data_IF_977724895605
#
_entry.id   IF_977724895605
#
_cell.length_a   1.000
_cell.length_b   1.000
_cell.length_c   1.000
_cell.angle_alpha   90.00
_cell.angle_beta   90.00
_cell.angle_gamma   90.00
#
_symmetry.space_group_name_H-M   'P 1'
#
loop_
_entity.id
_entity.type
_entity.pdbx_description
1 polymer ?
#
# COMPACT_ATOMS: atom_id res chain seq x y z
N UNK A 1 81.85 -6.83 12.10
CA UNK A 1 81.75 -6.55 11.02
C UNK A 1 80.89 -5.26 10.46
N UNK A 2 81.56 -4.45 10.36
CA UNK A 2 81.24 -2.59 10.98
C UNK A 2 79.30 -2.61 10.55
N UNK A 3 78.54 -1.59 10.64
CA UNK A 3 78.65 -0.60 10.04
C UNK A 3 77.85 0.05 10.76
N UNK A 4 77.94 1.75 11.06
CA UNK A 4 78.29 3.04 11.90
C UNK A 4 76.46 3.17 11.89
N UNK A 5 76.06 3.74 13.51
CA UNK A 5 75.02 5.00 13.37
C UNK A 5 75.56 6.45 13.30
N UNK A 6 74.55 6.97 12.57
CA UNK A 6 75.54 8.46 13.07
C UNK A 6 73.72 9.50 13.06
N UNK A 7 73.76 10.53 14.03
CA UNK A 7 72.44 11.26 14.03
C UNK A 7 72.42 12.02 13.01
N UNK A 8 71.36 13.13 12.73
CA UNK A 8 70.86 14.38 13.34
C UNK A 8 69.33 14.96 13.69
N UNK A 9 69.13 15.69 14.12
CA UNK A 9 67.87 15.90 14.51
C UNK A 9 67.47 17.48 14.02
N UNK A 10 66.25 18.13 13.83
CA UNK A 10 65.05 18.98 14.20
C UNK A 10 65.50 19.89 13.10
N UNK A 11 64.27 21.14 13.10
CA UNK A 11 63.78 22.31 12.76
C UNK A 11 62.84 22.69 12.30
N UNK A 12 61.93 23.52 12.73
CA UNK A 12 60.50 24.17 12.32
C UNK A 12 60.70 25.35 12.14
N UNK A 13 59.05 25.16 11.36
CA UNK A 13 58.23 26.76 10.93
C UNK A 13 58.51 27.61 10.10
N UNK A 14 57.99 28.49 9.71
CA UNK A 14 55.95 28.85 9.63
C UNK A 14 55.56 28.97 8.19
N UNK A 15 54.17 29.45 8.29
CA UNK A 15 53.32 29.85 7.31
C UNK A 15 53.81 31.70 7.14
N UNK A 16 53.20 32.23 5.90
CA UNK A 16 51.81 32.89 5.31
C UNK A 16 51.15 32.95 4.40
N UNK A 17 50.01 32.76 4.58
CA UNK A 17 48.93 33.93 3.64
C UNK A 17 49.09 34.84 2.19
N UNK A 18 47.84 34.80 1.45
CA UNK A 18 47.11 35.71 0.84
C UNK A 18 46.33 34.98 -0.60
N UNK A 19 45.45 35.65 -1.76
CA UNK A 19 43.94 36.43 -0.78
C UNK A 19 43.26 36.50 -1.98
N UNK A 20 41.98 37.29 -2.32
CA UNK A 20 41.13 37.66 -3.20
C UNK A 20 40.05 36.74 -3.87
N UNK A 21 39.13 36.53 -3.89
CA UNK A 21 37.76 37.33 -4.50
C UNK A 21 37.19 36.71 -5.61
N UNK A 22 36.05 36.07 -5.60
CA UNK A 22 34.47 36.58 -6.38
C UNK A 22 33.33 36.25 -6.02
N UNK A 23 32.85 36.80 -5.78
CA UNK A 23 30.97 36.48 -5.45
C UNK A 23 30.10 35.96 -6.89
N UNK A 24 29.13 35.09 -6.38
CA UNK A 24 28.06 35.07 -6.84
C UNK A 24 27.02 34.71 -5.93
N UNK A 25 25.99 35.31 -6.34
CA UNK A 25 24.34 35.08 -5.36
C UNK A 25 24.28 33.75 -5.95
N UNK A 26 23.86 32.58 -5.52
CA UNK A 26 22.36 31.83 -5.61
C UNK A 26 21.32 31.42 -4.69
N UNK A 27 20.14 32.22 -4.92
CA UNK A 27 19.43 32.01 -4.41
C UNK A 27 18.78 29.92 -4.16
N UNK A 28 18.88 30.29 -2.82
CA UNK A 28 18.69 28.45 -2.25
C UNK A 28 17.24 28.47 -2.43
N UNK A 29 16.22 27.92 -3.06
CA UNK A 29 15.28 27.55 -3.12
C UNK A 29 14.89 26.09 -2.64
N UNK A 30 15.36 25.92 -1.02
CA UNK A 30 14.90 24.77 -0.99
C UNK A 30 13.63 24.05 -0.86
N UNK A 31 13.51 23.67 -1.87
CA UNK A 31 11.93 22.31 -2.04
C UNK A 31 12.39 21.48 -1.58
N UNK A 32 12.06 21.32 -0.11
CA UNK A 32 11.97 20.08 0.81
C UNK A 32 11.15 19.36 0.17
N UNK A 33 11.39 18.18 -0.77
CA UNK A 33 11.16 17.14 -1.03
C UNK A 33 10.34 15.90 -0.35
N UNK A 34 9.39 16.32 0.43
CA UNK A 34 8.25 15.88 1.17
C UNK A 34 8.40 14.47 0.49
N UNK A 35 9.16 13.34 0.66
CA UNK A 35 8.86 12.10 0.11
C UNK A 35 7.66 11.56 0.63
N UNK A 36 6.70 11.41 -0.11
CA UNK A 36 5.04 10.56 -0.20
C UNK A 36 5.62 9.10 0.43
N UNK A 37 5.33 9.14 1.46
CA UNK A 37 4.89 7.91 1.81
C UNK A 37 4.22 7.15 1.04
N UNK A 38 4.27 6.04 0.51
CA UNK A 38 2.83 5.37 -0.43
C UNK A 38 3.12 3.79 -0.10
N UNK A 39 2.67 2.98 -0.18
CA UNK A 39 2.59 1.17 -0.43
C UNK A 39 1.45 0.92 -0.38
N UNK A 40 1.28 -0.62 -0.75
CA UNK A 40 0.91 -0.65 -1.92
C UNK A 40 0.09 -2.16 -1.90
N UNK A 41 -1.46 -2.92 -1.64
CA UNK A 41 -1.47 -3.90 -1.98
C UNK A 41 -1.47 -4.49 -3.51
N UNK A 42 -1.05 -5.78 -3.70
CA UNK A 42 -0.98 -6.41 -4.93
C UNK A 42 -1.90 -6.29 -6.07
N UNK A 43 -2.19 -6.33 -7.21
CA UNK A 43 -3.70 -6.47 -8.14
C UNK A 43 -4.19 -8.22 -7.61
N UNK A 44 -5.39 -8.36 -7.45
CA UNK A 44 -6.30 -9.46 -7.38
C UNK A 44 -5.65 -10.31 -8.43
N UNK A 45 -5.26 -11.65 -7.83
CA UNK A 45 -4.69 -12.61 -8.44
C UNK A 45 -5.20 -13.29 -9.82
N UNK A 46 -6.45 -13.06 -9.65
CA UNK A 46 -8.24 -14.16 -9.91
C UNK A 46 -8.17 -13.54 -11.16
N UNK A 47 -8.06 -13.96 -12.41
CA UNK A 47 -8.43 -14.24 -13.54
C UNK A 47 -9.87 -13.29 -13.70
N UNK A 48 -10.14 -12.76 -15.01
CA UNK A 48 -11.46 -12.47 -15.21
C UNK A 48 -11.54 -12.03 -17.01
N UNK A 49 -12.63 -11.94 -17.06
CA UNK A 49 -13.18 -11.84 -18.72
C UNK A 49 -13.26 -10.39 -18.51
N UNK A 50 -13.61 -9.64 -19.74
CA UNK A 50 -14.09 -8.63 -19.93
C UNK A 50 -15.08 -8.75 -21.40
N UNK A 51 -15.87 -7.80 -21.79
CA UNK A 51 -17.00 -8.12 -23.04
C UNK A 51 -16.49 -6.75 -23.91
N UNK A 52 -16.27 -7.41 -24.87
CA UNK A 52 -16.51 -6.54 -26.06
C UNK A 52 -16.90 -6.17 -26.66
N UNK A 53 -17.00 -5.02 -27.50
CA UNK A 53 -18.31 -3.86 -27.85
C UNK A 53 -18.97 -4.99 -28.57
N UNK A 54 -18.68 -6.26 -29.28
CA UNK A 54 -19.75 -6.95 -29.80
C UNK A 54 -20.97 -8.12 -29.00
N UNK A 55 -20.55 -7.64 -27.91
CA UNK A 55 -20.95 -8.38 -26.70
C UNK A 55 -20.21 -9.54 -26.57
N UNK A 56 -18.95 -9.79 -27.20
CA UNK A 56 -18.22 -11.28 -26.92
C UNK A 56 -17.43 -10.82 -25.96
N UNK A 57 -17.09 -12.30 -25.32
CA UNK A 57 -16.00 -11.82 -24.11
C UNK A 57 -14.26 -12.85 -24.51
N UNK A 58 -13.83 -11.58 -24.13
CA UNK A 58 -12.09 -12.51 -23.92
C UNK A 58 -11.97 -13.53 -23.45
N UNK A 59 -10.82 -14.12 -24.03
CA UNK A 59 -10.34 -14.92 -22.92
C UNK A 59 -10.00 -14.98 -21.16
N UNK A 60 -9.63 -15.41 -20.32
CA UNK A 60 -9.40 -15.43 -19.17
C UNK A 60 -8.04 -14.20 -19.47
N UNK A 61 -7.68 -13.02 -18.95
CA UNK A 61 -7.12 -11.98 -18.78
C UNK A 61 -6.61 -11.94 -16.94
N UNK A 62 -5.04 -11.96 -17.16
CA UNK A 62 -4.38 -11.70 -16.07
C UNK A 62 -4.06 -10.07 -15.52
N UNK A 63 -4.47 -9.23 -14.73
CA UNK A 63 -3.88 -8.08 -14.03
C UNK A 63 -2.84 -8.06 -13.03
N UNK A 64 -1.84 -7.58 -13.67
CA UNK A 64 -0.45 -7.53 -12.66
C UNK A 64 -0.50 -6.18 -12.44
N UNK A 65 0.19 -6.27 -11.15
CA UNK A 65 1.31 -4.74 -10.81
C UNK A 65 0.11 -4.58 -9.17
N UNK A 66 0.88 -3.22 -8.63
CA UNK A 66 0.70 -2.32 -7.81
C UNK A 66 0.51 -1.46 -7.39
N UNK A 67 -0.29 -0.87 -9.05
CA UNK A 67 -0.64 0.97 -8.91
C UNK A 67 0.71 1.22 -8.64
N UNK A 68 1.92 1.52 -7.82
CA UNK A 68 3.50 2.35 -7.68
C UNK A 68 4.16 2.23 -9.15
N UNK A 69 3.50 1.23 -9.80
CA UNK A 69 4.69 1.14 -11.63
C UNK A 69 3.23 1.53 -12.68
N UNK A 70 3.49 0.84 -13.56
CA UNK A 70 2.67 0.73 -14.70
C UNK A 70 2.13 -0.68 -15.11
N UNK A 71 0.68 -1.13 -13.75
CA UNK A 71 0.05 -2.00 -13.75
C UNK A 71 -0.14 -2.32 -15.35
N UNK A 72 -0.46 -3.77 -15.82
CA UNK A 72 -0.88 -4.16 -17.00
C UNK A 72 -1.70 -5.70 -16.85
N UNK A 73 -2.66 -6.10 -18.03
CA UNK A 73 -3.28 -7.11 -18.63
C UNK A 73 -2.36 -7.60 -19.20
N UNK A 74 -2.45 -9.30 -19.22
CA UNK A 74 -1.97 -10.34 -20.05
C UNK A 74 -3.11 -11.35 -20.05
N UNK A 75 -3.00 -12.02 -21.35
CA UNK A 75 -3.85 -13.41 -21.86
C UNK A 75 -3.17 -14.43 -20.42
N UNK A 76 -3.76 -15.22 -21.01
CA UNK A 76 -2.89 -16.68 -20.44
C UNK A 76 -1.79 -16.85 -20.90
N UNK A 77 -1.46 -16.78 -21.88
CA UNK A 77 -0.14 -17.27 -22.68
C UNK A 77 0.97 -16.08 -22.28
N UNK A 78 0.55 -14.95 -21.70
CA UNK A 78 1.61 -13.93 -21.12
C UNK A 78 1.62 -12.67 -22.15
N UNK A 79 0.82 -12.56 -23.21
CA UNK A 79 0.90 -11.54 -24.37
C UNK A 79 0.22 -10.27 -23.56
N UNK A 80 0.60 -9.60 -23.70
CA UNK A 80 0.20 -7.52 -22.74
C UNK A 80 -1.32 -7.20 -23.68
N UNK A 81 -2.12 -7.47 -22.89
CA UNK A 81 -3.59 -6.71 -23.94
C UNK A 81 -3.84 -5.22 -23.29
N UNK A 82 -4.55 -4.39 -23.68
CA UNK A 82 -5.06 -3.00 -23.94
C UNK A 82 -6.08 -2.87 -24.60
N UNK A 83 -6.82 -2.31 -23.91
CA UNK A 83 -8.20 -1.19 -25.05
C UNK A 83 -7.77 -0.13 -25.88
N UNK A 84 -8.48 -0.14 -27.05
CA UNK A 84 -7.94 0.80 -28.19
C UNK A 84 -9.08 1.70 -28.11
N UNK A 85 -9.14 2.97 -29.12
CA UNK A 85 -9.62 4.32 -28.85
C UNK A 85 -11.44 3.67 -29.26
N UNK A 86 -11.70 2.67 -29.93
CA UNK A 86 -13.14 2.39 -30.15
C UNK A 86 -13.66 1.36 -28.99
N UNK A 87 -12.63 1.20 -27.74
CA UNK A 87 -12.69 0.31 -26.29
C UNK A 87 -12.89 -1.39 -26.55
N UNK A 88 -12.55 -1.56 -27.99
CA UNK A 88 -11.90 -3.03 -28.01
C UNK A 88 -10.59 -3.40 -27.09
N UNK A 89 -11.05 -4.62 -26.26
CA UNK A 89 -9.97 -5.08 -26.01
C UNK A 89 -8.81 -5.66 -26.89
N UNK A 90 -7.36 -5.32 -26.92
CA UNK A 90 -6.48 -5.58 -28.46
C UNK A 90 -5.17 -6.46 -27.65
N UNK A 91 -4.72 -6.48 -28.38
CA UNK A 91 -3.08 -7.27 -27.69
C UNK A 91 -1.87 -5.60 -28.28
N UNK A 92 -1.24 -5.64 -27.53
CA UNK A 92 0.12 -4.68 -27.36
C UNK A 92 0.98 -5.21 -28.12
N UNK A 93 1.57 -3.90 -28.65
CA UNK A 93 2.63 -4.04 -29.79
C UNK A 93 3.41 -2.86 -29.41
N UNK A 94 4.56 -3.63 -29.71
CA UNK A 94 5.74 -1.92 -29.46
C UNK A 94 5.51 -1.49 -30.46
N UNK A 95 5.84 0.62 -29.77
CA UNK A 95 6.25 1.36 -30.29
C UNK A 95 7.36 1.27 -31.15
N UNK A 96 7.92 0.61 -32.53
CA UNK A 96 8.97 1.53 -33.29
C UNK A 96 9.86 2.43 -32.34
N UNK A 97 11.08 1.79 -31.94
CA UNK A 97 11.96 3.26 -31.12
C UNK A 97 12.28 3.47 -32.34
N UNK A 98 12.19 3.80 -33.62
CA UNK A 98 12.65 3.97 -34.53
C UNK A 98 13.02 5.46 -35.64
N UNK A 99 11.86 6.15 -34.72
CA UNK A 99 11.78 7.61 -34.93
C UNK A 99 12.03 8.57 -34.07
N UNK A 100 13.24 8.27 -33.29
CA UNK A 100 13.68 9.20 -32.38
C UNK A 100 14.65 9.88 -32.99
N UNK A 101 14.86 10.99 -33.48
CA UNK A 101 16.28 11.19 -33.78
C UNK A 101 17.97 10.61 -33.15
N UNK A 102 18.59 10.76 -33.83
CA UNK A 102 20.25 10.00 -33.07
C UNK A 102 20.33 10.71 -32.10
N UNK A 103 19.74 12.19 -31.94
CA UNK A 103 20.03 13.29 -31.25
C UNK A 103 19.99 12.80 -29.56
N UNK A 104 18.87 12.33 -29.70
CA UNK A 104 17.98 11.45 -28.14
C UNK A 104 18.46 10.44 -27.47
N UNK A 105 19.42 9.33 -28.37
CA UNK A 105 19.77 8.28 -28.41
C UNK A 105 21.56 8.47 -28.21
N UNK A 106 22.11 9.47 -28.23
CA UNK A 106 23.05 10.74 -27.96
C UNK A 106 23.65 11.04 -26.50
N UNK A 107 21.87 11.45 -26.18
CA UNK A 107 22.08 12.32 -24.85
C UNK A 107 21.94 11.26 -23.82
N UNK A 108 21.08 10.15 -24.22
CA UNK A 108 20.67 8.79 -23.09
C UNK A 108 22.13 8.18 -22.97
N UNK A 109 23.06 8.36 -23.93
CA UNK A 109 24.36 7.40 -23.54
C UNK A 109 25.41 8.37 -22.74
N UNK A 110 25.15 9.54 -22.64
CA UNK A 110 26.34 10.10 -21.81
C UNK A 110 25.18 10.43 -20.13
N UNK A 111 24.11 9.78 -19.67
CA UNK A 111 23.47 10.05 -18.49
C UNK A 111 23.27 8.31 -17.86
N UNK A 112 24.15 7.27 -17.76
CA UNK A 112 24.52 5.77 -17.56
C UNK A 112 25.11 6.96 -16.19
N UNK A 113 24.52 6.58 -15.04
CA UNK A 113 24.53 5.73 -13.82
C UNK A 113 23.55 6.29 -12.95
N UNK A 114 22.31 7.34 -13.18
CA UNK A 114 21.24 7.53 -12.07
C UNK A 114 20.18 7.86 -12.83
N UNK A 115 18.96 7.34 -12.66
CA UNK A 115 17.65 7.87 -12.97
C UNK A 115 16.84 8.19 -14.43
N UNK A 116 17.34 6.76 -15.35
CA UNK A 116 16.52 7.00 -16.29
C UNK A 116 15.53 6.00 -16.74
N UNK A 117 14.25 6.14 -16.46
CA UNK A 117 12.56 5.70 -16.60
C UNK A 117 12.71 5.62 -17.95
N UNK A 118 13.03 4.12 -18.92
CA UNK A 118 12.76 3.70 -20.05
C UNK A 118 11.59 2.93 -20.07
N UNK A 119 10.40 3.79 -20.02
CA UNK A 119 9.07 3.28 -20.28
C UNK A 119 9.41 2.21 -21.18
N UNK A 120 8.57 1.10 -21.50
CA UNK A 120 8.41 0.64 -22.82
C UNK A 120 6.99 1.23 -23.12
N UNK A 121 7.38 2.06 -24.77
CA UNK A 121 6.18 3.02 -25.32
C UNK A 121 5.92 1.40 -25.74
N UNK A 122 4.53 1.12 -25.52
CA UNK A 122 3.37 0.53 -26.24
C UNK A 122 2.39 1.18 -27.15
N UNK A 123 1.58 0.64 -27.97
CA UNK A 123 0.50 0.80 -28.26
C UNK A 123 -0.49 -0.46 -28.76
N UNK A 124 -1.98 0.37 -28.97
CA UNK A 124 -3.55 -1.09 -29.52
C UNK A 124 -2.57 -1.61 -30.72
N UNK A 125 -2.36 -2.99 -30.56
CA UNK A 125 -2.28 -3.43 -32.57
C UNK A 125 -3.96 -3.21 -32.72
N UNK A 126 -4.10 -4.02 -33.63
CA UNK A 126 -5.25 -3.97 -34.75
C UNK A 126 -5.90 -5.42 -34.27
N UNK A 127 -5.03 -6.36 -33.80
CA UNK A 127 -5.54 -7.77 -33.17
C UNK A 127 -6.24 -7.49 -32.14
N UNK A 128 -7.86 -8.61 -32.11
CA UNK A 128 -8.61 -8.40 -31.27
C UNK A 128 -8.15 -9.50 -30.37
N UNK A 129 -8.35 -9.61 -28.88
CA UNK A 129 -8.29 -10.28 -28.58
C UNK A 129 -9.01 -11.79 -27.93
N UNK A 130 -9.18 -13.04 -28.47
CA UNK A 130 -9.83 -14.07 -28.27
C UNK A 130 -9.97 -14.18 -30.30
N UNK A 131 -9.89 -13.17 -31.22
CA UNK A 131 -10.15 -13.36 -32.75
C UNK A 131 -9.33 -14.47 -33.10
N UNK A 132 -7.89 -13.92 -32.99
CA UNK A 132 -6.61 -14.44 -33.18
C UNK A 132 -5.59 -15.67 -31.90
N UNK A 133 -4.78 -16.26 -32.98
CA UNK A 133 -3.82 -17.07 -31.80
C UNK A 133 -2.56 -16.27 -31.65
N UNK A 134 -2.09 -15.64 -30.96
CA UNK A 134 -1.28 -14.36 -30.55
C UNK A 134 0.23 -14.65 -30.51
N UNK A 135 0.43 -16.31 -30.56
CA UNK A 135 1.60 -17.30 -30.47
C UNK A 135 2.32 -16.80 -32.39
N UNK A 136 1.05 -16.49 -32.94
CA UNK A 136 1.57 -16.94 -34.93
C UNK A 136 1.78 -15.30 -35.11
N UNK A 137 1.90 -14.46 -34.26
CA UNK A 137 2.12 -12.71 -34.38
C UNK A 137 3.31 -12.06 -33.94
N UNK A 138 3.97 -11.23 -34.60
CA UNK A 138 5.24 -10.84 -34.51
C UNK A 138 5.15 -9.59 -34.16
N UNK A 139 6.00 -9.00 -32.95
CA UNK A 139 6.08 -7.78 -32.43
C UNK A 139 4.74 -7.30 -31.34
N UNK A 140 4.14 -8.35 -30.76
CA UNK A 140 3.70 -8.18 -29.58
C UNK A 140 4.18 -8.15 -28.46
N UNK A 141 3.97 -7.53 -27.32
CA UNK A 141 4.37 -7.10 -26.06
C UNK A 141 3.98 -8.46 -24.80
N UNK A 142 5.09 -8.88 -24.41
CA UNK A 142 4.71 -9.59 -23.29
C UNK A 142 4.93 -9.77 -21.97
N UNK A 143 4.44 -9.73 -21.29
CA UNK A 143 4.36 -9.90 -19.63
C UNK A 143 5.80 -9.97 -19.39
N UNK A 144 6.42 -10.75 -19.42
CA UNK A 144 8.25 -10.80 -19.27
C UNK A 144 9.13 -9.67 -19.72
N UNK A 145 8.81 -8.68 -20.45
CA UNK A 145 9.00 -7.98 -21.32
C UNK A 145 8.91 -6.76 -20.28
N UNK A 146 7.70 -6.76 -19.92
CA UNK A 146 7.03 -5.57 -18.93
C UNK A 146 7.46 -5.55 -17.27
N UNK A 147 7.67 -7.13 -17.24
CA UNK A 147 8.45 -6.85 -15.62
C UNK A 147 9.95 -6.35 -15.67
N UNK A 148 10.72 -6.37 -16.32
CA UNK A 148 11.98 -5.97 -16.16
C UNK A 148 12.15 -4.53 -16.58
N UNK A 149 11.00 -3.47 -16.20
CA UNK A 149 11.31 -1.99 -15.75
C UNK A 149 10.84 -1.88 -14.21
N UNK A 150 11.58 -1.24 -13.84
CA UNK A 150 12.05 -1.22 -12.51
C UNK A 150 10.91 0.49 -11.49
N UNK A 151 10.30 0.53 -10.48
CA UNK A 151 9.99 1.65 -9.84
C UNK A 151 10.96 1.48 -8.84
N UNK A 152 11.42 2.37 -8.44
CA UNK A 152 12.31 3.07 -7.04
C UNK A 152 11.09 4.12 -6.38
N UNK A 153 10.05 3.22 -5.58
CA UNK A 153 9.90 4.19 -4.73
C UNK A 153 9.34 3.71 -3.32
N UNK A 154 10.08 4.66 -2.26
CA UNK A 154 10.80 4.42 -0.89
C UNK A 154 9.83 3.37 -0.26
N UNK A 155 10.75 2.86 0.72
CA UNK A 155 10.41 1.90 1.99
C UNK A 155 10.41 3.27 2.97
N UNK A 156 8.93 2.88 3.87
CA UNK A 156 8.51 3.58 5.02
C UNK A 156 9.39 3.52 6.15
N UNK A 157 9.69 4.36 6.70
CA UNK A 157 10.69 4.31 8.21
C UNK A 157 9.53 4.16 9.17
N UNK A 158 9.54 3.09 9.90
CA UNK A 158 8.40 3.16 10.92
C UNK A 158 8.72 3.08 12.17
N UNK A 159 9.72 3.40 12.91
CA UNK A 159 10.47 3.29 13.78
C UNK A 159 9.91 4.21 15.17
N UNK A 160 8.36 4.49 14.98
CA UNK A 160 7.84 4.73 16.24
C UNK A 160 7.23 3.84 16.80
N UNK A 161 6.19 3.60 15.98
CA UNK A 161 4.57 2.53 16.19
C UNK A 161 5.73 0.81 17.03
N UNK A 162 6.51 0.89 16.05
CA UNK A 162 7.51 -0.51 16.58
C UNK A 162 8.19 -0.77 18.19
N UNK A 163 8.70 0.84 18.49
CA UNK A 163 9.52 0.97 19.96
C UNK A 163 7.83 0.92 20.62
N UNK A 164 6.89 1.02 20.60
CA UNK A 164 5.78 0.60 21.70
C UNK A 164 5.77 -0.83 21.83
N UNK A 165 5.34 -1.15 20.46
CA UNK A 165 4.97 -2.84 20.52
C UNK A 165 5.81 -3.77 21.51
N UNK A 166 7.14 -3.24 21.46
CA UNK A 166 8.31 -4.28 21.47
C UNK A 166 8.67 -4.48 23.33
N UNK A 167 7.77 -3.07 23.92
CA UNK A 167 8.07 -2.67 25.28
C UNK A 167 7.40 -2.92 26.92
N UNK A 168 6.49 -4.26 26.23
CA UNK A 168 5.29 -4.85 27.24
C UNK A 168 4.97 -5.85 26.88
N UNK A 169 5.07 -6.47 28.31
CA UNK A 169 4.81 -8.06 28.33
C UNK A 169 2.83 -8.25 28.61
N UNK A 170 2.46 -6.41 28.46
CA UNK A 170 0.67 -6.82 28.41
C UNK A 170 0.17 -6.87 27.21
N UNK A 171 -0.98 -7.26 27.09
CA UNK A 171 -1.64 -6.84 25.69
C UNK A 171 -1.54 -5.35 25.07
N UNK A 172 -1.60 -5.11 23.84
CA UNK A 172 -1.28 -3.64 24.05
C UNK A 172 -2.49 -3.34 22.89
N UNK A 173 -3.35 -2.40 22.98
CA UNK A 173 -4.37 -2.17 22.58
C UNK A 173 -3.80 -1.12 21.47
N UNK A 174 -4.66 -1.51 20.08
CA UNK A 174 -4.43 -0.48 19.12
C UNK A 174 -6.20 -0.04 18.83
N UNK A 175 -6.33 1.59 18.72
CA UNK A 175 -7.39 2.14 18.41
C UNK A 175 -7.41 2.89 17.07
N UNK A 176 -8.49 1.96 16.55
CA UNK A 176 -8.56 2.86 15.01
C UNK A 176 -9.54 3.33 14.80
N UNK A 177 -9.58 4.86 13.89
CA UNK A 177 -10.53 5.47 13.65
C UNK A 177 -10.76 4.88 11.71
N UNK A 178 -12.02 4.60 11.63
CA UNK A 178 -12.59 4.02 10.47
C UNK A 178 -13.58 5.03 10.03
N UNK A 179 -13.28 5.92 8.68
CA UNK A 179 -13.99 6.42 7.97
C UNK A 179 -14.73 5.50 6.86
N UNK A 180 -15.78 5.75 6.37
CA UNK A 180 -16.78 5.34 5.70
C UNK A 180 -16.58 6.43 4.50
N UNK A 181 -16.11 6.72 3.48
CA UNK A 181 -16.03 7.81 2.76
C UNK A 181 -17.30 7.13 1.54
N UNK A 182 -18.27 8.06 1.45
CA UNK A 182 -18.98 8.13 -0.26
C UNK A 182 -19.08 9.01 -0.72
N UNK A 183 -18.66 8.63 -2.25
CA UNK A 183 -18.12 9.66 -3.11
C UNK A 183 -19.73 10.24 -3.50
N UNK A 184 -19.78 11.56 -3.90
CA UNK A 184 -21.02 12.70 -4.13
C UNK A 184 -21.80 11.80 -5.27
N UNK A 185 -21.15 11.38 -6.18
CA UNK A 185 -21.83 10.58 -7.45
C UNK A 185 -22.64 8.99 -7.04
N UNK A 186 -22.27 8.36 -5.90
CA UNK A 186 -22.99 7.23 -5.66
C UNK A 186 -23.67 7.25 -4.27
N UNK A 187 -24.42 8.23 -3.91
CA UNK A 187 -25.43 8.83 -3.09
C UNK A 187 -26.75 7.30 -3.21
N UNK A 188 -27.00 7.11 -4.99
CA UNK A 188 -27.74 5.72 -5.09
C UNK A 188 -27.15 4.80 -5.22
N UNK A 189 -26.10 4.42 -4.62
CA UNK A 189 -25.47 3.17 -4.94
C UNK A 189 -25.71 1.94 -3.40
N UNK A 190 -25.69 1.24 -3.27
CA UNK A 190 -26.21 0.33 -2.25
C UNK A 190 -25.02 -0.25 -1.58
N UNK A 191 -24.80 0.16 -0.42
CA UNK A 191 -23.67 0.04 0.35
C UNK A 191 -23.89 -0.72 2.02
N UNK A 192 -22.92 -1.82 1.99
CA UNK A 192 -22.55 -2.28 3.85
C UNK A 192 -22.88 -1.01 4.42
N UNK A 193 -24.00 -1.31 5.65
CA UNK A 193 -24.30 -0.60 6.66
C UNK A 193 -22.82 0.07 7.87
N UNK A 194 -22.74 0.97 8.52
CA UNK A 194 -22.17 0.98 9.91
C UNK A 194 -22.04 -0.29 10.80
N UNK A 195 -23.29 -0.69 10.78
CA UNK A 195 -22.84 -1.78 11.66
C UNK A 195 -22.11 -3.29 11.15
N UNK A 196 -22.28 -3.38 10.04
CA UNK A 196 -21.54 -4.51 9.01
C UNK A 196 -20.06 -4.29 9.30
N UNK A 197 -19.51 -3.12 8.96
CA UNK A 197 -18.40 -2.59 9.36
C UNK A 197 -17.97 -2.82 10.83
N UNK A 198 -18.91 -2.44 12.10
CA UNK A 198 -18.25 -2.65 13.10
C UNK A 198 -17.94 -4.14 13.23
N UNK A 199 -19.14 -5.29 12.63
CA UNK A 199 -18.90 -6.52 12.72
C UNK A 199 -17.80 -7.00 12.18
N UNK A 200 -17.11 -6.41 11.03
CA UNK A 200 -16.20 -6.66 10.49
C UNK A 200 -15.17 -6.42 10.73
N UNK A 201 -14.49 -5.19 11.67
CA UNK A 201 -13.42 -4.80 12.19
C UNK A 201 -13.36 -5.38 13.80
N UNK A 202 -14.31 -5.30 14.55
CA UNK A 202 -14.17 -5.78 16.17
C UNK A 202 -14.87 -7.09 16.63
N UNK A 203 -15.80 -7.43 15.58
CA UNK A 203 -16.79 -8.80 16.32
C UNK A 203 -15.70 -9.86 17.08
N UNK A 204 -15.91 -10.65 18.22
CA UNK A 204 -15.03 -11.99 18.13
C UNK A 204 -16.21 -12.79 18.50
N UNK A 205 -15.33 -13.36 17.75
CA UNK A 205 -16.33 -15.10 17.59
C UNK A 205 -16.53 -16.29 18.99
N UNK A 206 -17.37 -15.91 19.61
CA UNK A 206 -18.01 -17.27 20.46
C UNK A 206 -18.10 -18.67 19.25
N UNK A 207 -17.70 -19.76 19.64
CA UNK A 207 -17.84 -21.17 18.93
C UNK A 207 -18.82 -21.28 18.13
N UNK A 208 -20.24 -20.54 18.21
CA UNK A 208 -21.39 -21.00 17.88
C UNK A 208 -22.12 -20.34 16.65
N UNK A 209 -21.70 -19.07 16.06
CA UNK A 209 -22.01 -18.25 14.97
C UNK A 209 -21.44 -17.28 14.21
N UNK A 210 -20.53 -18.75 13.19
CA UNK A 210 -20.26 -18.06 11.95
C UNK A 210 -20.51 -16.57 11.19
N UNK A 211 -20.18 -15.49 11.35
CA UNK A 211 -20.44 -13.90 10.86
C UNK A 211 -20.70 -14.03 9.45
N UNK A 212 -21.90 -13.20 8.34
CA UNK A 212 -22.09 -13.85 7.47
C UNK A 212 -20.99 -12.80 6.72
N UNK A 213 -20.77 -11.29 7.82
CA UNK A 213 -19.93 -10.26 6.88
C UNK A 213 -18.56 -10.60 7.30
N UNK A 214 -17.94 -11.45 8.46
CA UNK A 214 -17.14 -11.61 8.71
C UNK A 214 -16.20 -12.92 8.97
N UNK A 215 -17.12 -14.05 8.05
CA UNK A 215 -17.11 -15.55 7.99
C UNK A 215 -15.52 -16.10 8.60
N UNK A 216 -14.64 -15.79 8.04
CA UNK A 216 -12.97 -16.22 8.55
C UNK A 216 -12.39 -15.53 9.60
N UNK A 217 -13.41 -14.60 10.74
CA UNK A 217 -12.80 -13.71 11.54
C UNK A 217 -13.09 -12.39 11.40
N UNK A 218 -12.84 -11.64 12.31
CA UNK A 218 -13.06 -10.47 11.96
C UNK A 218 -11.18 -9.61 11.70
N UNK A 219 -10.86 -8.44 11.70
CA UNK A 219 -9.88 -7.90 11.92
C UNK A 219 -9.38 -8.23 13.11
N UNK A 220 -10.07 -7.60 14.55
CA UNK A 220 -9.88 -7.69 15.77
C UNK A 220 -8.77 -9.51 16.01
N UNK A 221 -9.90 -10.50 15.84
CA UNK A 221 -9.20 -11.32 15.86
C UNK A 221 -8.48 -12.29 15.31
N UNK A 222 -8.19 -11.86 13.55
CA UNK A 222 -7.11 -11.86 13.14
C UNK A 222 -5.82 -11.52 13.68
N UNK A 223 -5.56 -10.36 14.19
CA UNK A 223 -4.78 -9.74 14.81
C UNK A 223 -4.27 -10.35 16.22
N UNK A 224 -5.33 -11.05 16.69
CA UNK A 224 -5.81 -11.45 18.40
C UNK A 224 -5.08 -12.81 17.95
N UNK A 225 -5.47 -13.71 16.95
CA UNK A 225 -4.54 -14.82 16.94
C UNK A 225 -3.14 -14.83 16.13
N UNK A 226 -3.05 -13.68 15.31
CA UNK A 226 -1.46 -13.64 15.22
C UNK A 226 -0.39 -13.05 15.83
N UNK A 227 -1.00 -12.99 16.91
CA UNK A 227 -0.41 -11.65 18.03
C UNK A 227 0.06 -12.50 19.19
N UNK A 228 -0.72 -13.73 19.11
CA UNK A 228 -0.85 -14.53 20.53
C UNK A 228 -1.69 -13.81 21.64
N UNK A 229 -2.85 -12.79 21.60
CA UNK A 229 -3.14 -12.26 22.30
C UNK A 229 -2.55 -10.93 22.65
N UNK A 230 -0.91 -10.76 22.20
CA UNK A 230 -0.48 -9.48 22.50
C UNK A 230 -0.72 -8.11 21.89
N UNK A 231 -1.59 -8.35 21.02
CA UNK A 231 -2.09 -7.13 20.15
C UNK A 231 -3.74 -7.16 20.19
N UNK A 232 -4.74 -6.36 20.78
CA UNK A 232 -5.91 -6.34 20.51
C UNK A 232 -5.80 -4.72 19.60
N UNK A 233 -7.13 -5.58 18.07
CA UNK A 233 -7.08 -4.07 17.66
C UNK A 233 -8.57 -3.75 17.86
N UNK A 234 -8.90 -2.74 17.98
CA UNK A 234 -10.35 -2.50 17.87
C UNK A 234 -10.56 -0.69 17.20
N UNK A 235 -11.63 -0.63 16.90
CA UNK A 235 -12.02 0.28 15.60
C UNK A 235 -13.25 1.02 16.06
N UNK A 236 -13.24 2.66 15.93
CA UNK A 236 -14.58 3.35 15.95
C UNK A 236 -14.85 3.42 14.61
N UNK A 237 -16.11 2.87 14.31
CA UNK A 237 -16.30 2.76 12.73
C UNK A 237 -17.24 3.92 12.90
N UNK A 238 -17.18 5.00 12.06
CA UNK A 238 -18.26 6.51 11.71
C UNK A 238 -19.44 5.71 10.55
N UNK A 239 -20.48 6.13 10.61
CA UNK A 239 -21.53 6.63 9.40
C UNK A 239 -20.62 6.99 8.72
N UNK A 240 -21.66 6.30 7.26
CA UNK A 240 -20.94 7.20 5.63
C UNK A 240 -21.13 8.43 5.53
N UNK A 241 -19.85 9.16 5.63
CA UNK A 241 -19.95 10.48 5.03
C UNK A 241 -19.78 10.64 3.74
N UNK A 242 -20.77 11.52 3.14
CA UNK A 242 -20.60 12.00 1.68
C UNK A 242 -19.74 13.03 1.50
N UNK A 243 -18.54 13.20 0.55
CA UNK A 243 -17.48 13.61 0.08
C UNK A 243 -18.17 14.86 -0.92
N UNK A 244 -17.31 15.55 -0.72
CA UNK A 244 -17.84 16.70 -2.13
C UNK A 244 -18.00 16.37 -3.38
N UNK A 245 -16.60 15.76 -3.74
CA UNK A 245 -16.08 15.56 -5.34
C UNK A 245 -16.59 13.70 -5.67
N UNK A 246 -16.39 13.92 -6.74
CA UNK A 246 -17.03 12.33 -7.10
C UNK A 246 -15.98 11.47 -7.23
N UNK A 247 -15.78 9.81 -7.20
CA UNK A 247 -14.71 9.04 -7.20
C UNK A 247 -13.64 9.28 -8.46
N UNK A 248 -13.98 9.87 -9.81
CA UNK A 248 -12.92 9.98 -11.30
C UNK A 248 -12.79 11.25 -10.09
N UNK A 249 -12.69 12.53 -9.85
CA UNK A 249 -12.24 13.77 -9.19
C UNK A 249 -11.22 13.15 -8.31
N UNK A 250 -11.35 12.33 -7.22
CA UNK A 250 -10.22 11.79 -6.62
C UNK A 250 -9.34 10.49 -6.73
N UNK A 251 -10.26 9.81 -7.75
CA UNK A 251 -8.76 8.97 -8.33
C UNK A 251 -8.17 9.97 -9.28
N UNK A 252 -8.20 10.82 -9.93
CA UNK A 252 -7.77 11.87 -11.31
C UNK A 252 -6.63 10.94 -12.23
N UNK A 253 -6.91 9.59 -12.51
CA UNK A 253 -6.27 8.94 -13.51
C UNK A 253 -4.87 8.52 -12.98
N UNK A 254 -5.02 8.62 -11.60
CA UNK A 254 -3.61 8.00 -10.84
C UNK A 254 -4.54 6.67 -9.58
N UNK A 255 -5.23 6.14 -9.61
CA UNK A 255 -5.38 5.51 -8.83
C UNK A 255 -5.92 6.20 -7.41
N UNK A 256 -5.84 7.58 -7.52
CA UNK A 256 -6.18 7.91 -5.72
C UNK A 256 -5.00 8.34 -5.05
N UNK A 257 -4.07 8.25 -5.65
CA UNK A 257 -2.68 8.62 -5.04
C UNK A 257 -2.49 9.92 -4.29
N UNK A 258 -2.77 10.21 -5.57
CA UNK A 258 -2.18 11.93 -5.05
C UNK A 258 -3.52 12.88 -4.49
N UNK A 259 -4.81 12.66 -5.01
CA UNK A 259 -5.85 13.65 -4.80
C UNK A 259 -7.09 12.81 -3.55
N UNK A 260 -6.82 11.78 -3.60
CA UNK A 260 -7.78 11.21 -2.45
C UNK A 260 -7.69 11.26 -1.14
N UNK A 261 -6.61 12.23 -0.48
CA UNK A 261 -6.45 12.85 0.47
C UNK A 261 -7.45 13.85 1.01
N UNK A 262 -7.69 14.54 -0.24
CA UNK A 262 -8.86 16.05 0.09
C UNK A 262 -9.91 15.57 0.40
N UNK A 263 -10.42 13.77 -0.01
CA UNK A 263 -11.87 13.40 0.63
C UNK A 263 -11.59 12.77 2.10
N UNK A 264 -10.14 12.31 2.70
CA UNK A 264 -10.28 11.69 3.87
C UNK A 264 -10.17 13.40 4.99
N UNK A 265 -9.48 14.59 4.68
CA UNK A 265 -9.56 15.65 5.33
C UNK A 265 -10.53 15.98 5.00
N UNK A 266 -11.58 16.57 4.03
CA UNK A 266 -12.69 16.79 4.32
C UNK A 266 -13.90 15.73 5.11
N UNK A 267 -13.81 14.16 5.10
CA UNK A 267 -14.49 13.31 6.00
C UNK A 267 -14.13 14.24 7.65
N UNK A 268 -13.01 13.87 7.59
CA UNK A 268 -12.34 14.09 9.15
C UNK A 268 -12.96 15.64 10.04
N UNK A 269 -12.41 16.50 8.72
CA UNK A 269 -13.69 18.01 9.63
C UNK A 269 -15.13 17.30 9.83
N UNK A 270 -15.95 17.09 8.99
CA UNK A 270 -16.94 16.54 9.18
C UNK A 270 -17.20 15.80 10.68
N UNK A 271 -16.58 14.79 10.73
CA UNK A 271 -16.25 13.95 12.14
C UNK A 271 -15.86 14.13 13.44
N UNK A 272 -14.78 15.46 13.12
CA UNK A 272 -14.52 16.47 14.35
C UNK A 272 -15.73 17.60 14.75
N UNK A 273 -16.45 18.26 13.61
CA UNK A 273 -17.29 19.20 13.92
C UNK A 273 -18.64 18.38 14.55
N UNK A 274 -19.04 16.88 14.11
CA UNK A 274 -20.75 16.38 14.60
C UNK A 274 -20.87 15.26 14.92
N UNK A 275 -19.79 14.59 15.52
CA UNK A 275 -19.46 12.84 15.84
C UNK A 275 -19.09 13.11 17.02
N UNK A 276 -20.22 12.03 18.48
CA UNK A 276 -19.37 12.00 19.41
C UNK A 276 -18.43 11.25 19.48
N UNK A 277 -17.01 11.14 19.89
CA UNK A 277 -16.10 10.56 19.88
C UNK A 277 -15.35 10.35 21.50
N UNK A 278 -16.65 10.39 22.23
CA UNK A 278 -16.25 10.38 23.50
C UNK A 278 -15.90 8.16 24.17
N UNK A 279 -14.93 8.62 24.36
CA UNK A 279 -15.02 6.85 24.48
C UNK A 279 -13.02 6.49 23.58
N UNK A 280 -13.01 7.51 22.88
CA UNK A 280 -11.25 7.33 22.48
C UNK A 280 -10.52 8.26 23.36
N UNK A 281 -9.83 7.43 24.07
CA UNK A 281 -8.24 8.35 24.75
C UNK A 281 -7.45 8.18 23.55
N UNK A 282 -7.39 8.04 22.53
CA UNK A 282 -6.22 7.79 21.34
C UNK A 282 -6.68 7.18 20.32
N UNK A 283 -6.41 7.93 19.27
CA UNK A 283 -6.43 6.81 18.08
C UNK A 283 -5.10 6.66 17.13
N UNK A 284 -4.76 5.15 17.56
CA UNK A 284 -3.48 4.85 17.12
C UNK A 284 -3.27 4.52 15.84
N UNK A 285 -4.28 4.34 14.79
CA UNK A 285 -4.36 4.27 13.35
C UNK A 285 -5.63 5.03 12.36
N UNK A 286 -5.49 5.31 11.40
CA UNK A 286 -6.87 5.68 10.67
C UNK A 286 -7.23 5.12 9.42
N UNK A 287 -8.24 4.52 8.96
CA UNK A 287 -8.82 3.29 8.08
C UNK A 287 -9.50 4.72 7.29
N UNK A 288 -9.81 4.05 5.91
CA UNK A 288 -10.82 4.19 5.23
C UNK A 288 -11.21 3.52 4.60
N UNK A 289 -12.59 3.42 4.71
CA UNK A 289 -13.44 2.68 3.58
C UNK A 289 -14.06 3.26 2.20
N UNK A 290 -13.91 3.46 1.14
CA UNK A 290 -14.84 4.06 -0.23
C UNK A 290 -15.93 3.22 -0.26
N UNK A 291 -16.53 4.11 -0.85
CA UNK A 291 -17.85 3.97 -1.80
C UNK A 291 -17.49 3.12 -3.35
N UNK A 292 -16.14 3.03 -3.36
CA UNK A 292 -16.18 2.26 -5.05
C UNK A 292 -15.67 1.55 -4.74
N UNK A 293 -15.36 0.73 -6.29
CA UNK A 293 -15.08 -1.03 -6.59
C UNK A 293 -13.17 -0.35 -6.30
N UNK A 294 -12.46 -1.36 -5.65
CA UNK A 294 -11.28 -1.19 -5.91
C UNK A 294 -10.20 -1.39 -6.78
N UNK A 295 -9.40 -0.45 -7.33
CA UNK A 295 -8.39 -0.70 -8.77
C UNK A 295 -7.60 -2.20 -9.02
N UNK A 296 -7.27 -2.54 -7.72
CA UNK A 296 -6.69 -3.71 -7.58
C UNK A 296 -7.42 -4.75 -8.09
N UNK A 297 -8.46 -4.35 -8.42
CA UNK A 297 -9.49 -6.01 -8.99
C UNK A 297 -9.08 -5.86 -10.55
N UNK A 298 -8.74 -4.96 -11.41
CA UNK A 298 -8.36 -4.80 -12.70
C UNK A 298 -9.67 -4.63 -13.68
N UNK A 299 -9.50 -4.09 -15.04
CA UNK A 299 -10.94 -3.72 -16.02
C UNK A 299 -12.08 -2.97 -15.59
N UNK A 300 -12.80 -3.08 -16.12
CA UNK A 300 -14.30 -1.94 -16.15
C UNK A 300 -15.13 -2.64 -14.71
N UNK A 301 -15.46 -1.60 -13.89
CA UNK A 301 -16.87 -1.35 -13.02
C UNK A 301 -18.04 -2.07 -13.91
N UNK A 302 -18.87 -2.07 -13.14
CA UNK A 302 -19.96 -1.92 -13.42
C UNK A 302 -21.12 -1.01 -14.09
N UNK A 303 -20.36 0.42 -13.60
CA UNK A 303 -20.76 1.12 -13.77
C UNK A 303 -19.69 1.86 -15.45
N UNK A 304 -18.97 1.07 -15.89
CA UNK A 304 -18.19 1.35 -16.73
C UNK A 304 -16.83 2.23 -15.89
N UNK A 305 -16.25 2.36 -15.51
CA UNK A 305 -15.42 3.20 -14.95
C UNK A 305 -13.98 2.69 -14.60
N UNK A 306 -13.02 3.13 -15.75
CA UNK A 306 -11.37 2.30 -15.74
C UNK A 306 -10.83 2.25 -14.70
N UNK A 307 -10.06 1.59 -14.60
CA UNK A 307 -8.74 1.30 -13.59
C UNK A 307 -8.33 2.40 -13.03
N UNK A 308 -8.10 3.26 -13.45
CA UNK A 308 -7.46 5.19 -13.19
C UNK A 308 -8.02 5.35 -12.32
N UNK A 309 -9.11 5.63 -12.80
CA UNK A 309 -10.18 6.42 -12.23
C UNK A 309 -11.38 5.67 -11.34
N UNK A 310 -10.51 4.46 -10.53
CA UNK A 310 -11.31 4.06 -8.90
C UNK A 310 -9.77 4.02 -7.85
N UNK A 311 -10.24 3.82 -6.86
CA UNK A 311 -9.13 4.12 -5.89
C UNK A 311 -8.94 2.79 -5.49
N UNK A 312 -7.40 2.87 -6.10
CA UNK A 312 -6.37 1.55 -5.34
C UNK A 312 -6.14 1.27 -3.73
N UNK A 313 -6.33 0.32 -3.59
CA UNK A 313 -6.02 0.20 -1.34
C UNK A 313 -4.53 0.80 -1.16
N UNK A 314 -4.57 1.06 -0.95
CA UNK A 314 -3.03 1.72 -0.02
C UNK A 314 -2.82 2.30 1.30
N UNK A 315 -1.72 2.24 1.81
CA UNK A 315 -1.32 2.76 2.80
C UNK A 315 -0.11 4.17 2.44
N UNK A 316 -0.50 5.60 3.11
CA UNK A 316 -0.04 6.49 2.92
C UNK A 316 -0.09 7.35 4.04
N UNK A 317 1.27 8.79 4.36
CA UNK A 317 1.11 9.24 5.25
C UNK A 317 1.71 10.79 4.53
N UNK A 318 1.83 11.75 5.75
CA UNK A 318 2.05 13.09 5.66
C UNK A 318 -0.06 13.69 5.20
N UNK A 319 -0.75 13.42 6.04
CA UNK A 319 -1.87 13.49 5.69
C UNK A 319 -2.23 15.31 6.17
N UNK A 320 -1.21 15.38 7.14
CA UNK A 320 -1.29 16.83 7.86
C UNK A 320 -2.72 17.59 8.23
N UNK A 321 -3.81 16.61 8.79
CA UNK A 321 -4.20 17.22 9.41
C UNK A 321 -4.41 17.39 10.74
N UNK A 322 -4.93 18.64 11.24
CA UNK A 322 -4.22 19.82 12.02
C UNK A 322 -6.44 19.69 12.78
N UNK A 323 -6.48 19.07 14.03
CA UNK A 323 -7.47 18.66 14.64
C UNK A 323 -8.29 20.26 14.94
N UNK A 324 -8.68 21.16 14.13
CA UNK A 324 -9.36 22.52 14.56
C UNK A 324 -9.94 22.34 16.21
N UNK A 325 -10.53 21.70 16.84
CA UNK A 325 -10.80 21.33 18.15
C UNK A 325 -9.68 21.25 19.22
N UNK A 326 -8.60 20.93 18.95
CA UNK A 326 -7.41 20.44 19.68
C UNK A 326 -7.08 22.21 20.87
N UNK A 327 -7.67 22.44 21.73
CA UNK A 327 -7.24 23.28 22.77
C UNK A 327 -5.37 23.09 22.98
N UNK A 328 -5.03 24.13 22.05
CA UNK A 328 -3.40 24.39 22.67
C UNK A 328 -3.33 24.13 24.22
N UNK A 329 -2.79 23.35 24.83
CA UNK A 329 -2.46 23.19 26.36
C UNK A 329 -1.59 24.42 26.87
N UNK A 330 -2.51 25.54 26.90
CA UNK A 330 -2.42 26.74 28.06
C UNK A 330 -2.49 26.32 29.36
N UNK A 331 -1.38 25.97 29.70
CA UNK A 331 -1.24 26.25 31.20
C UNK A 331 -1.64 27.36 31.38
N UNK A 332 -2.68 27.18 32.35
CA UNK A 332 -3.47 28.30 33.39
C UNK A 332 -2.32 28.46 34.64
N UNK A 333 -2.30 30.17 34.68
CA UNK A 333 -1.30 30.57 35.80
C UNK A 333 -1.67 30.22 36.75
N UNK A 334 -2.07 29.03 37.28
CA UNK A 334 -2.65 28.35 38.33
C UNK A 334 -1.82 27.35 38.56
N UNK A 335 -1.59 26.39 37.42
CA UNK A 335 -0.56 25.17 37.18
C UNK A 335 -1.87 23.80 37.88
N UNK A 336 -3.13 24.18 37.40
CA UNK A 336 -4.28 23.00 37.01
C UNK A 336 -4.17 23.27 35.10
N UNK A 337 -4.15 21.61 35.05
CA UNK A 337 -3.80 21.19 34.03
C UNK A 337 -5.41 21.13 33.51
N UNK A 338 -5.74 21.65 32.49
CA UNK A 338 -7.38 21.81 31.99
C UNK A 338 -7.52 20.40 31.48
N UNK A 339 -6.20 19.33 31.17
CA UNK A 339 -6.55 18.04 30.61
C UNK A 339 -7.20 17.61 29.45
N UNK A 340 -8.17 18.24 28.41
CA UNK A 340 -8.42 18.08 27.43
C UNK A 340 -7.15 17.79 26.41
N UNK A 341 -6.51 16.33 26.46
CA UNK A 341 -6.21 15.72 25.02
C UNK A 341 -6.84 16.26 23.73
N UNK A 342 -6.15 16.73 23.06
CA UNK A 342 -7.48 16.94 21.78
C UNK A 342 -6.79 15.19 21.21
N UNK A 343 -7.87 14.64 20.78
CA UNK A 343 -7.71 13.50 19.92
C UNK A 343 -7.10 13.82 18.76
N UNK A 344 -5.55 13.32 18.87
CA UNK A 344 -4.80 13.24 17.75
C UNK A 344 -5.17 12.49 16.84
N UNK A 345 -4.95 12.73 15.08
CA UNK A 345 -5.36 11.70 14.50
C UNK A 345 -3.88 11.56 13.95
N UNK A 346 -3.57 10.17 13.58
CA UNK A 346 -2.21 10.06 12.94
C UNK A 346 -1.87 10.45 11.64
N UNK A 347 -1.04 10.49 11.20
CA UNK A 347 -0.52 11.31 9.69
C UNK A 347 -0.91 9.87 8.44
N UNK A 348 -0.51 8.75 8.82
CA UNK A 348 -0.35 7.98 8.59
C UNK A 348 -1.79 7.27 8.32
N UNK A 349 -2.44 6.63 7.31
CA UNK A 349 -3.57 5.97 7.10
C UNK A 349 -3.59 5.00 5.96
N UNK A 350 -4.42 4.50 5.96
CA UNK A 350 -4.79 3.13 4.55
C UNK A 350 -6.14 3.52 4.34
N UNK A 351 -6.27 3.07 2.83
CA UNK A 351 -7.22 3.38 1.98
C UNK A 351 -7.92 1.81 1.42
N UNK A 352 -9.02 1.23 1.88
CA UNK A 352 -9.51 -0.11 1.07
C UNK A 352 -10.92 0.19 0.42
N UNK A 353 -11.33 -0.38 -0.55
CA UNK A 353 -12.41 -0.45 -1.04
C UNK A 353 -13.54 -1.14 0.06
N UNK A 354 -14.47 -0.40 0.01
CA UNK A 354 -15.58 -0.93 0.84
C UNK A 354 -16.48 -2.28 0.01
N UNK A 355 -16.34 -2.01 -1.11
CA UNK A 355 -17.22 -3.38 -2.01
C UNK A 355 -16.22 -4.40 -2.22
N UNK A 356 -16.59 -5.58 -2.38
CA UNK A 356 -16.23 -6.89 -3.07
C UNK A 356 -16.14 -6.80 -4.38
N UNK A 357 -15.05 -7.25 -5.62
CA UNK A 357 -15.07 -7.29 -6.93
C UNK A 357 -15.80 -6.11 -7.80
N UNK A 358 -16.40 -6.19 -8.59
CA UNK A 358 -16.46 -4.80 -9.53
C UNK A 358 -18.07 -4.31 -9.72
N UNK A 359 -18.82 -5.65 -9.14
CA UNK A 359 -20.28 -5.59 -9.38
C UNK A 359 -20.83 -5.84 -7.84
N UNK A 360 -22.16 -5.23 -7.35
CA UNK A 360 -22.72 -5.28 -6.36
C UNK A 360 -22.65 -4.75 -5.04
N UNK A 361 -22.84 -5.13 -4.00
CA UNK A 361 -22.95 -4.32 -2.33
C UNK A 361 -22.32 -5.34 -1.71
N UNK A 362 -21.70 -6.07 -1.76
CA UNK A 362 -20.90 -7.19 -0.95
C UNK A 362 -19.39 -6.25 -0.48
N UNK A 363 -19.59 -6.90 1.08
CA UNK A 363 -18.65 -6.26 1.52
C UNK A 363 -17.60 -6.82 1.06
N UNK A 364 -16.53 -5.81 1.02
CA UNK A 364 -14.92 -6.16 0.86
C UNK A 364 -14.55 -7.89 1.78
N UNK A 365 -13.63 -8.02 1.31
CA UNK A 365 -12.92 -9.76 1.90
C UNK A 365 -11.72 -9.19 2.68
N UNK A 366 -11.33 -9.44 3.85
CA UNK A 366 -10.60 -9.08 5.05
C UNK A 366 -9.07 -9.06 4.72
N UNK A 367 -8.66 -9.93 3.40
CA UNK A 367 -7.33 -9.95 3.53
C UNK A 367 -6.68 -8.45 2.74
N UNK A 368 -7.33 -7.51 2.27
CA UNK A 368 -6.77 -6.14 1.53
C UNK A 368 -6.58 -5.55 2.70
N UNK A 369 -7.10 -5.53 3.70
CA UNK A 369 -7.52 -4.65 5.15
C UNK A 369 -6.53 -5.43 6.22
N UNK A 370 -6.27 -6.28 6.48
CA UNK A 370 -4.98 -7.27 6.98
C UNK A 370 -3.75 -7.11 6.39
N UNK A 371 -3.21 -6.97 5.40
CA UNK A 371 -2.38 -6.03 4.59
C UNK A 371 -1.94 -4.91 4.83
N UNK A 372 -2.95 -4.08 5.04
CA UNK A 372 -2.84 -2.39 5.14
C UNK A 372 -2.96 -2.01 6.72
N UNK A 373 -3.72 -3.08 7.30
CA UNK A 373 -3.00 -3.12 8.85
C UNK A 373 -1.79 -3.08 9.24
N UNK A 374 -1.32 -4.34 8.41
CA UNK A 374 0.48 -4.45 8.88
C UNK A 374 1.08 -3.16 8.53
N UNK A 375 0.60 -2.67 7.76
CA UNK A 375 2.06 -1.50 7.24
C UNK A 375 1.49 -0.79 8.57
N UNK A 376 0.10 -0.19 9.33
CA UNK A 376 0.13 0.30 10.40
C UNK A 376 1.07 0.00 11.68
N UNK A 377 1.11 -1.22 11.81
CA UNK A 377 1.87 -2.00 12.59
C UNK A 377 3.24 -0.99 12.28
N UNK A 378 3.48 -0.97 11.26
CA UNK A 378 4.87 -0.73 10.50
C UNK A 378 5.72 -1.56 9.40
N UNK A 379 5.31 -3.12 9.29
CA UNK A 379 5.60 -3.73 8.47
C UNK A 379 5.63 -3.37 6.99
N UNK A 380 6.76 -3.59 5.94
CA UNK A 380 6.69 -3.12 5.01
C UNK A 380 6.23 -4.44 3.92
N UNK A 381 5.73 -4.40 2.63
CA UNK A 381 5.21 -4.77 1.41
C UNK A 381 6.61 -6.35 1.91
N UNK A 382 6.13 -7.54 1.40
CA UNK A 382 7.11 -8.40 1.03
C UNK A 382 7.03 -9.38 -0.11
N UNK A 383 6.30 -8.66 -1.05
CA UNK A 383 6.02 -9.58 -2.23
C UNK A 383 7.11 -8.74 -3.36
N UNK A 384 7.22 -9.82 -4.69
CA UNK A 384 8.67 -8.95 -5.14
C UNK A 384 8.05 -7.70 -6.13
N UNK A 385 8.55 -6.51 -5.80
CA UNK A 385 7.82 -5.49 -6.65
C UNK A 385 8.26 -5.59 -8.13
N UNK A 386 8.99 -6.49 -8.39
CA UNK A 386 9.39 -6.46 -10.03
C UNK A 386 8.03 -7.18 -10.71
N UNK A 387 7.37 -8.38 -9.91
CA UNK A 387 6.35 -9.36 -10.36
C UNK A 387 7.03 -10.48 -11.09
N UNK A 388 8.34 -10.55 -10.71
CA UNK A 388 9.24 -11.86 -11.41
C UNK A 388 9.15 -13.07 -10.46
N UNK A 389 8.76 -12.79 -9.26
CA UNK A 389 8.65 -13.57 -8.31
C UNK A 389 7.32 -13.53 -6.87
N UNK A 390 6.94 -14.04 -6.59
CA UNK A 390 5.89 -13.98 -5.37
C UNK A 390 6.31 -13.16 -4.06
N UNK A 391 8.18 -13.05 -4.20
CA UNK A 391 8.52 -12.74 -2.75
C UNK A 391 8.09 -14.10 -1.57
N UNK A 392 7.60 -13.47 -0.63
CA UNK A 392 7.13 -14.20 0.87
C UNK A 392 5.71 -15.04 0.32
N UNK A 393 5.22 -14.95 -0.93
CA UNK A 393 3.49 -15.45 -0.89
C UNK A 393 2.93 -15.64 0.05
N UNK A 394 2.16 -16.55 -0.07
CA UNK A 394 1.17 -16.48 0.60
C UNK A 394 1.26 -17.29 1.88
N UNK A 395 2.54 -16.94 2.31
CA UNK A 395 3.22 -16.88 3.20
C UNK A 395 3.28 -16.06 4.49
N UNK A 396 2.82 -14.57 4.34
CA UNK A 396 2.97 -13.76 4.62
C UNK A 396 1.90 -12.85 3.83
N UNK A 397 0.51 -12.44 4.76
CA UNK A 397 -0.41 -10.95 4.30
C UNK A 397 0.38 -9.82 3.55
N UNK A 398 2.02 -9.52 4.26
CA UNK A 398 2.64 -8.38 3.57
C UNK A 398 2.55 -9.14 2.39
N UNK A 399 2.88 -10.24 1.64
CA UNK A 399 3.22 -10.38 -0.11
C UNK A 399 1.77 -10.74 -0.50
N UNK A 400 1.22 -11.35 -0.18
CA UNK A 400 -0.41 -12.09 -0.93
C UNK A 400 -1.51 -12.04 0.39
N UNK A 401 -1.57 -10.51 0.41
CA UNK A 401 -3.08 -10.78 1.14
C UNK A 401 -4.45 -11.67 0.67
N UNK A 402 -4.20 -11.81 -0.69
CA UNK A 402 -5.03 -12.40 -1.53
C UNK A 402 -5.68 -14.49 -0.85
N UNK A 403 -4.64 -14.61 0.09
CA UNK A 403 -4.45 -16.37 0.30
C UNK A 403 -3.81 -16.75 -0.90
N UNK A 404 -4.23 -18.33 -0.71
CA UNK A 404 -3.59 -19.75 -1.68
C UNK A 404 -4.84 -19.58 -2.75
N UNK A 405 -6.20 -18.99 -2.69
CA UNK A 405 -6.96 -18.99 -3.52
C UNK A 405 -7.49 -18.56 -3.81
N UNK A 406 -6.31 -17.14 -3.81
CA UNK A 406 -7.14 -15.49 -4.18
C UNK A 406 -8.39 -14.72 -4.08
N UNK A 407 -8.72 -15.22 -2.99
CA UNK A 407 -9.79 -14.95 -2.86
C UNK A 407 -9.82 -13.84 -2.05
N UNK A 408 -9.37 -13.45 -1.13
CA UNK A 408 -8.76 -12.51 0.03
C UNK A 408 -9.83 -12.61 0.80
N UNK A 409 -10.67 -14.11 1.26
CA UNK A 409 -11.34 -14.55 2.34
C UNK A 409 -10.57 -14.92 3.27
N UNK A 410 -9.44 -15.77 2.92
CA UNK A 410 -8.40 -16.30 3.83
C UNK A 410 -6.90 -15.72 3.85
N UNK A 411 -6.73 -14.69 4.31
CA UNK A 411 -5.58 -14.12 4.54
C UNK A 411 -4.53 -15.11 5.41
N UNK A 412 -3.45 -15.02 5.08
CA UNK A 412 -2.01 -16.01 5.24
C UNK A 412 -2.31 -15.72 6.46
N UNK A 413 -1.70 -16.34 7.84
CA UNK A 413 -1.01 -16.18 8.67
C UNK A 413 0.38 -15.12 8.62
N UNK A 414 0.60 -14.07 9.13
CA UNK A 414 2.00 -13.66 9.21
C UNK A 414 3.30 -14.42 9.76
N UNK A 415 4.09 -14.15 8.80
CA UNK A 415 5.20 -14.99 8.54
C UNK A 415 6.11 -15.34 10.58
N UNK A 416 7.30 -15.78 10.81
CA UNK A 416 7.72 -16.00 11.26
C UNK A 416 8.69 -14.12 11.78
N UNK A 417 9.40 -13.83 10.10
CA UNK A 417 9.68 -12.57 10.44
C UNK A 417 9.10 -11.59 11.42
N UNK A 418 7.90 -11.42 10.33
CA UNK A 418 6.85 -10.56 10.75
C UNK A 418 6.09 -10.11 12.08
N UNK A 419 5.97 -11.46 12.79
CA UNK A 419 5.84 -11.92 14.20
C UNK A 419 6.93 -11.26 15.04
N UNK A 420 8.21 -11.91 14.41
CA UNK A 420 9.56 -11.28 15.17
C UNK A 420 9.69 -9.73 15.22
N UNK A 421 9.54 -9.39 14.28
CA UNK A 421 9.21 -7.69 13.57
C UNK A 421 8.41 -6.68 15.04
N UNK A 422 7.71 -7.49 14.90
CA UNK A 422 6.71 -6.74 15.48
C UNK A 422 6.85 -7.03 17.34
N UNK A 423 7.38 -8.13 17.59
CA UNK A 423 7.77 -8.15 18.77
C UNK A 423 5.99 -9.47 19.20
N UNK A 424 5.89 -10.00 19.06
CA UNK A 424 4.85 -10.89 19.10
C UNK A 424 5.22 -12.21 19.53
N UNK A 425 6.66 -12.34 19.02
CA UNK A 425 7.55 -14.02 19.40
C UNK A 425 8.43 -13.42 19.67
N UNK A 426 9.20 -14.10 20.60
CA UNK A 426 10.60 -13.82 20.91
C UNK A 426 10.95 -15.26 20.44
N UNK A 427 12.33 -15.38 19.65
CA UNK A 427 12.77 -16.00 18.56
C UNK A 427 13.72 -17.20 19.77
N UNK A 428 13.54 -18.24 19.23
CA UNK A 428 14.53 -19.81 20.09
C UNK A 428 15.82 -20.05 19.17
N UNK A 429 16.72 -20.12 19.63
CA UNK A 429 18.45 -19.89 19.07
C UNK A 429 18.38 -21.46 19.27
N UNK A 430 19.37 -21.72 18.15
CA UNK A 430 19.78 -23.25 17.69
C UNK A 430 20.81 -22.71 18.34
N UNK A 431 21.10 -23.90 19.48
CA UNK A 431 22.42 -24.03 19.69
C UNK A 431 23.72 -25.04 19.66
N UNK A 432 22.74 -25.95 18.67
CA UNK A 432 23.66 -27.06 18.11
C UNK A 432 22.77 -28.41 17.71
N UNK A 433 23.54 -29.73 17.45
CA UNK A 433 22.49 -30.17 16.22
C UNK A 433 21.44 -30.80 16.98
N UNK A 434 20.70 -31.19 16.88
CA UNK A 434 19.37 -31.79 17.50
C UNK A 434 18.20 -31.93 16.82
N UNK A 435 16.94 -32.55 17.30
CA UNK A 435 15.73 -33.06 16.91
C UNK A 435 14.50 -31.82 17.35
N UNK A 436 14.33 -30.88 17.01
CA UNK A 436 13.05 -29.72 17.38
C UNK A 436 11.85 -29.49 16.96
N UNK A 437 10.84 -29.69 18.60
CA UNK A 437 9.36 -29.61 17.83
C UNK A 437 8.96 -28.22 17.13
N UNK A 438 8.07 -28.12 16.44
CA UNK A 438 7.65 -26.94 15.92
C UNK A 438 5.84 -27.43 15.94
N UNK A 439 5.50 -26.51 16.43
CA UNK A 439 4.09 -26.22 16.52
C UNK A 439 3.14 -25.21 15.45
N UNK A 440 1.71 -25.34 15.46
CA UNK A 440 1.29 -24.88 13.94
C UNK A 440 1.47 -23.30 14.58
N UNK A 441 1.97 -22.29 13.36
CA UNK A 441 2.04 -21.00 13.84
C UNK A 441 0.53 -20.26 14.15
N UNK A 442 -0.79 -20.81 13.77
CA UNK A 442 -1.99 -20.47 13.79
C UNK A 442 -2.17 -20.60 15.81
N UNK A 443 -1.37 -21.14 16.49
CA UNK A 443 -1.21 -21.37 17.95
C UNK A 443 -0.33 -22.09 19.32
N UNK A 444 1.13 -21.91 18.10
CA UNK A 444 2.27 -21.52 19.08
C UNK A 444 3.27 -20.92 18.73
N UNK A 445 3.57 -19.86 19.59
CA UNK A 445 4.72 -18.60 19.25
C UNK A 445 5.93 -18.99 19.45
N UNK A 446 6.56 -20.27 18.48
CA UNK A 446 7.59 -20.78 18.34
C UNK A 446 7.99 -20.49 17.14
N UNK A 447 9.63 -19.99 17.16
CA UNK A 447 10.03 -19.68 15.69
C UNK A 447 11.69 -19.77 16.69
N UNK A 448 12.40 -20.37 15.66
CA UNK A 448 13.68 -20.95 15.51
C UNK A 448 14.39 -20.29 14.99
N UNK A 449 15.42 -19.84 15.29
CA UNK A 449 16.84 -19.12 14.78
C UNK A 449 18.25 -19.83 14.57
#
# INVERSE_FOLDING_TARGET
MRINTIMLPMMLAPLPASCVSSAAESTSSSSSRTSHILSTTPANPLPYHEVQPDGSSTPLLHFEGHGLGEPFVSDEEGYVVMRDEEGWVVYAEDQDVDDRSQSDLQLRRRLDESDAEAKVNIKPSRHVVGSVDPSTLQGLTTAAKRRRFKSNKSTLDHTNVRRRLQSSTATTKFQSLILLIRFADHTSRELPSQSNFHRFFNKLETSDNIDDVAPTGSIKQVFLQNSYGKLEASALVVDWITVSGTEEYYANGEYGFGRFQEAILEALDRVFEGTDLDGLDRIDGLGVMHSGYGAEYGGLDCYNTTNGNRIWSHQAGNLGFINPYASSSGTEANGTDTGVLALQVPDQYYVASALRAKCGADIARIGIVVHEYGHQLGLPDLYDKTFEGNGVGSYDPMSRSWGWDGSGMYPPIFSAWSKMTLGWVDPIEIKGNGVYSLGSSASAPQVYI
#
